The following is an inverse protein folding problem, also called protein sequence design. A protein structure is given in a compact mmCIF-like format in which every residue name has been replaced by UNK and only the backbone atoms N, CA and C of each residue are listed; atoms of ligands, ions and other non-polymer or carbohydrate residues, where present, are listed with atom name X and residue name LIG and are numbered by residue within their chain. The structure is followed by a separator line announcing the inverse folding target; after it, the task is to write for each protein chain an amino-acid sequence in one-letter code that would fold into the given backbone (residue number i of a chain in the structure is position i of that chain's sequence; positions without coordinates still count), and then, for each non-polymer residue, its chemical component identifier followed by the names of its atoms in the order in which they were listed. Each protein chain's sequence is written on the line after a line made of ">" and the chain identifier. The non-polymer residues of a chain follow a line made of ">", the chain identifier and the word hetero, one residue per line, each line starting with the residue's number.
data_IF_485455427366
#
_entry.id   IF_485455427366
#
_cell.length_a   1.000
_cell.length_b   1.000
_cell.length_c   1.000
_cell.angle_alpha   90.00
_cell.angle_beta   90.00
_cell.angle_gamma   90.00
#
_symmetry.space_group_name_H-M   'P 1'
#
loop_
_entity.id
_entity.type
_entity.pdbx_description
1 polymer ?
#
# COMPACT_ATOMS: atom_id res chain seq x y z
N UNK A 1 33.50 -8.10 -24.89
CA UNK A 1 32.65 -7.43 -24.94
C UNK A 1 32.60 -6.12 -24.45
N UNK A 2 32.97 -4.90 -24.98
CA UNK A 2 33.02 -3.75 -23.88
C UNK A 2 32.02 -2.79 -24.37
N UNK A 3 30.59 -3.02 -23.18
CA UNK A 3 29.61 -1.92 -23.15
C UNK A 3 30.03 -0.50 -23.34
N UNK A 4 29.46 0.50 -23.96
CA UNK A 4 29.56 1.77 -24.21
C UNK A 4 29.38 2.09 -22.81
N UNK A 5 29.97 3.17 -22.24
CA UNK A 5 29.89 4.11 -20.37
C UNK A 5 28.33 4.58 -20.85
N UNK A 6 27.75 5.11 -21.88
CA UNK A 6 26.64 5.78 -21.85
C UNK A 6 26.03 4.42 -21.31
N UNK A 7 25.41 3.43 -21.67
CA UNK A 7 24.80 2.10 -21.57
C UNK A 7 24.51 2.22 -20.30
N UNK A 8 25.76 1.87 -18.90
CA UNK A 8 25.42 1.86 -17.65
C UNK A 8 24.95 2.54 -17.14
N UNK A 9 25.27 4.09 -17.21
CA UNK A 9 24.32 4.94 -16.91
C UNK A 9 22.62 5.20 -17.23
N UNK A 10 22.58 4.94 -18.47
CA UNK A 10 21.37 4.77 -18.77
C UNK A 10 20.59 4.14 -18.24
N UNK A 11 21.14 2.84 -18.09
CA UNK A 11 20.76 1.36 -16.69
C UNK A 11 20.34 1.75 -15.60
N UNK A 12 21.56 2.53 -15.10
CA UNK A 12 21.42 2.90 -14.04
C UNK A 12 20.12 4.60 -13.56
N UNK A 13 20.37 5.30 -14.51
CA UNK A 13 19.35 6.16 -14.67
C UNK A 13 17.66 5.17 -14.41
N UNK A 14 17.65 4.59 -15.41
CA UNK A 14 16.04 3.88 -15.84
C UNK A 14 15.81 3.00 -14.30
N UNK A 15 17.18 2.15 -13.67
CA UNK A 15 16.87 1.61 -12.61
C UNK A 15 16.22 2.50 -11.02
N UNK A 16 16.81 4.02 -11.33
CA UNK A 16 16.37 4.82 -10.37
C UNK A 16 14.82 5.31 -10.88
N UNK A 17 14.80 5.36 -12.19
CA UNK A 17 13.36 5.84 -12.53
C UNK A 17 11.69 5.11 -12.34
N UNK A 18 12.52 3.94 -12.23
CA UNK A 18 11.65 2.57 -11.93
C UNK A 18 11.35 2.57 -10.05
N UNK A 19 12.47 2.68 -9.98
CA UNK A 19 12.18 2.86 -7.95
C UNK A 19 11.38 4.14 -7.69
N UNK A 20 11.62 5.05 -8.14
CA UNK A 20 11.01 6.28 -7.97
C UNK A 20 9.33 6.27 -8.34
N UNK A 21 9.20 5.88 -9.43
CA UNK A 21 7.63 5.28 -9.88
C UNK A 21 7.54 4.18 -9.05
N UNK A 22 7.64 3.32 -8.47
CA UNK A 22 7.05 2.43 -7.62
C UNK A 22 6.85 3.23 -6.35
N UNK A 23 7.61 3.84 -5.36
CA UNK A 23 7.16 4.73 -4.36
C UNK A 23 6.14 5.58 -4.94
N UNK A 24 6.28 5.95 -5.91
CA UNK A 24 4.99 6.98 -6.27
C UNK A 24 3.93 6.38 -6.33
N UNK A 25 3.72 5.29 -6.62
CA UNK A 25 2.67 4.42 -7.26
C UNK A 25 1.93 3.48 -5.83
N UNK A 26 3.36 3.65 -4.92
CA UNK A 26 2.75 2.78 -3.90
C UNK A 26 2.09 3.85 -2.56
N UNK A 27 3.07 4.93 -2.34
CA UNK A 27 2.20 6.40 -1.81
C UNK A 27 1.19 6.66 -2.11
N UNK A 28 0.74 6.41 -3.57
CA UNK A 28 -0.82 6.87 -4.13
C UNK A 28 -2.05 5.88 -3.56
N UNK A 29 -0.97 4.61 -3.35
CA UNK A 29 -2.43 3.91 -2.74
C UNK A 29 -3.51 4.41 -1.93
N UNK A 30 -4.80 4.04 -2.06
CA UNK A 30 -6.04 4.31 -1.20
C UNK A 30 -6.52 3.02 -0.97
N UNK A 31 -6.61 2.71 0.61
CA UNK A 31 -7.49 1.71 1.00
C UNK A 31 -8.77 2.02 1.75
N UNK A 32 -9.51 1.22 2.20
CA UNK A 32 -10.79 1.46 3.06
C UNK A 32 -10.92 0.55 3.83
N UNK A 33 -11.24 0.04 4.92
CA UNK A 33 -11.66 -1.00 5.58
C UNK A 33 -12.37 -0.69 6.80
N UNK A 34 -13.72 -1.93 6.61
CA UNK A 34 -14.78 -1.51 8.33
C UNK A 34 -14.27 -2.71 8.68
N UNK A 35 -15.14 -2.54 9.76
CA UNK A 35 -15.25 -3.58 11.17
C UNK A 35 -16.66 -3.26 11.54
N UNK A 36 -17.37 -4.14 12.41
CA UNK A 36 -18.61 -4.39 13.30
C UNK A 36 -19.85 -4.03 12.40
N UNK A 37 -19.97 -4.75 11.43
CA UNK A 37 -20.46 -4.52 10.30
C UNK A 37 -21.14 -2.94 9.38
N UNK A 38 -20.07 -2.20 9.50
CA UNK A 38 -19.95 -0.70 8.50
C UNK A 38 -20.15 0.16 9.49
N UNK A 39 -19.54 -0.41 10.74
CA UNK A 39 -19.88 0.76 12.23
C UNK A 39 -18.86 1.61 11.73
N UNK A 40 -17.63 0.83 11.66
CA UNK A 40 -16.28 1.81 11.85
C UNK A 40 -15.37 1.56 10.46
N UNK A 41 -15.29 2.57 9.91
CA UNK A 41 -14.46 2.37 8.77
C UNK A 41 -13.22 3.24 8.62
N UNK A 42 -12.08 2.77 8.41
CA UNK A 42 -10.79 3.14 8.23
C UNK A 42 -10.25 3.66 6.89
N UNK A 43 -9.73 4.39 6.44
CA UNK A 43 -9.00 4.94 5.42
C UNK A 43 -7.60 5.00 5.44
N UNK A 44 -6.41 4.50 4.66
CA UNK A 44 -5.00 4.65 4.67
C UNK A 44 -4.67 4.62 3.71
N UNK A 45 -2.99 5.42 3.18
CA UNK A 45 -2.68 5.63 2.35
C UNK A 45 -1.23 3.99 2.11
N UNK A 46 -0.92 4.14 0.97
CA UNK A 46 0.24 3.06 1.08
C UNK A 46 1.58 3.50 2.06
N UNK A 47 1.63 4.46 2.68
CA UNK A 47 3.10 4.48 3.58
C UNK A 47 2.05 4.16 4.99
N UNK A 48 0.77 3.86 4.64
CA UNK A 48 0.22 3.13 6.01
C UNK A 48 -0.37 4.44 7.22
N UNK A 49 -0.35 5.54 6.63
CA UNK A 49 -1.01 6.61 7.51
C UNK A 49 -2.37 7.13 7.50
N UNK A 50 -3.40 6.63 8.47
CA UNK A 50 -4.18 7.00 8.61
C UNK A 50 -5.23 8.16 8.40
N UNK A 51 -5.76 8.14 7.21
CA UNK A 51 -6.37 9.27 6.86
C UNK A 51 -7.75 9.64 7.23
N UNK A 52 -8.47 8.95 7.69
CA UNK A 52 -9.37 9.33 8.35
C UNK A 52 -10.77 7.94 9.11
N UNK A 53 -10.91 8.18 10.08
CA UNK A 53 -11.68 6.90 10.90
C UNK A 53 -13.03 7.69 10.67
N UNK A 54 -14.11 7.02 10.30
CA UNK A 54 -15.57 7.47 10.37
C UNK A 54 -16.26 6.39 11.58
N UNK A 55 -16.60 6.88 12.27
CA UNK A 55 -17.67 5.96 13.28
C UNK A 55 -19.29 6.42 13.20
N UNK A 56 -19.83 5.23 13.38
CA UNK A 56 -21.26 4.91 13.37
C UNK A 56 -21.78 5.59 14.82
N UNK A 57 -22.23 6.77 15.15
CA UNK A 57 -22.83 6.81 16.32
C UNK A 57 -23.19 6.10 17.33
N UNK A 58 -24.26 5.15 17.11
CA UNK A 58 -24.59 4.00 17.49
C UNK A 58 -23.75 2.85 18.31
N UNK A 59 -21.84 3.05 17.30
CA UNK A 59 -21.18 2.03 18.21
C UNK A 59 -20.64 2.84 19.35
N UNK A 60 -20.90 4.07 19.23
CA UNK A 60 -20.49 4.95 20.92
C UNK A 60 -20.80 4.80 22.40
N UNK A 61 -21.68 3.86 22.10
CA UNK A 61 -22.13 3.85 23.26
C UNK A 61 -21.89 2.15 24.09
N UNK A 62 -20.79 1.57 23.45
CA UNK A 62 -19.83 0.63 23.87
C UNK A 62 -18.29 0.39 23.70
N UNK A 63 -17.79 1.24 24.61
CA UNK A 63 -15.97 2.29 24.18
C UNK A 63 -15.50 1.05 24.13
N UNK A 64 -15.32 -0.04 24.62
CA UNK A 64 -15.19 -1.46 24.97
C UNK A 64 -14.89 -2.06 23.56
N UNK A 65 -16.41 -2.17 22.82
CA UNK A 65 -16.53 -3.20 21.58
C UNK A 65 -15.99 -1.76 20.57
N UNK A 66 -16.00 -0.13 21.05
CA UNK A 66 -15.21 0.85 19.48
C UNK A 66 -14.19 0.18 19.34
N UNK A 67 -13.31 0.35 20.57
CA UNK A 67 -12.02 0.32 20.88
C UNK A 67 -11.20 -1.05 19.64
N UNK A 68 -11.92 -2.37 19.74
CA UNK A 68 -11.71 -3.69 18.90
C UNK A 68 -11.90 -3.39 17.87
N UNK A 69 -13.41 -2.64 17.22
CA UNK A 69 -13.71 -2.32 16.02
C UNK A 69 -12.69 -1.46 15.55
N UNK A 70 -12.47 -0.29 15.91
CA UNK A 70 -11.30 0.74 15.09
C UNK A 70 -10.34 -0.55 15.64
N UNK A 71 -9.44 -0.94 16.03
CA UNK A 71 -8.46 -1.47 15.99
C UNK A 71 -8.43 -2.61 14.91
N UNK A 72 -9.68 -3.55 14.76
CA UNK A 72 -10.27 -4.78 13.47
C UNK A 72 -9.46 -3.72 12.48
N UNK A 73 -10.31 -2.49 11.75
CA UNK A 73 -10.27 -1.77 11.08
C UNK A 73 -9.38 -1.37 10.44
N UNK A 74 -8.46 -0.66 11.59
CA UNK A 74 -7.16 -0.43 11.07
C UNK A 74 -6.28 -1.69 10.54
N UNK A 75 -6.37 -2.67 11.06
CA UNK A 75 -5.43 -3.84 10.58
C UNK A 75 -5.83 -4.16 9.60
N UNK A 76 -7.55 -4.42 9.09
CA UNK A 76 -7.83 -4.90 7.89
C UNK A 76 -7.11 -3.99 6.91
N UNK A 77 -7.32 -2.55 7.51
CA UNK A 77 -6.67 -1.56 5.91
C UNK A 77 -5.41 -1.51 6.08
N UNK A 78 -4.18 -2.21 6.85
CA UNK A 78 -3.03 -2.05 7.10
C UNK A 78 -2.16 -3.40 6.08
N UNK A 79 -3.50 -4.29 5.97
CA UNK A 79 -3.51 -5.65 5.62
C UNK A 79 -3.67 -5.22 4.12
N UNK A 80 -4.95 -4.50 3.49
CA UNK A 80 -4.90 -4.32 2.24
C UNK A 80 -3.85 -3.67 1.64
N UNK A 81 -3.18 -2.43 1.98
CA UNK A 81 -1.86 -1.91 1.73
C UNK A 81 -0.93 -2.74 1.33
N UNK A 82 -0.41 -3.93 2.26
CA UNK A 82 0.19 -4.38 2.02
C UNK A 82 0.10 -5.42 0.72
N UNK A 83 -1.24 -5.99 0.67
CA UNK A 83 -1.45 -6.64 -1.02
C UNK A 83 -1.77 -5.57 -1.92
N UNK A 84 -2.25 -4.24 -1.74
CA UNK A 84 -1.94 -3.65 -2.42
C UNK A 84 -0.33 -3.19 -3.22
N UNK A 85 0.51 -2.54 -2.53
CA UNK A 85 2.08 -2.76 -1.96
C UNK A 85 2.35 -3.68 -3.02
N UNK A 86 2.27 -5.21 -2.71
CA UNK A 86 2.80 -5.82 -3.29
C UNK A 86 2.48 -6.62 -5.10
N UNK A 87 1.16 -6.42 -5.06
CA UNK A 87 0.97 -6.14 -6.37
C UNK A 87 1.40 -5.12 -7.24
N UNK A 88 1.29 -3.66 -6.74
CA UNK A 88 1.67 -2.79 -7.35
C UNK A 88 3.46 -2.98 -7.21
N UNK A 89 3.99 -3.61 -6.72
CA UNK A 89 5.39 -4.07 -6.95
C UNK A 89 5.55 -5.12 -7.72
N UNK A 90 4.41 -6.22 -7.89
CA UNK A 90 4.89 -7.17 -9.28
C UNK A 90 4.36 -6.77 -10.34
N UNK A 91 3.58 -6.07 -10.56
CA UNK A 91 2.92 -5.03 -11.73
C UNK A 91 4.50 -4.50 -12.49
N UNK A 92 5.09 -3.81 -11.81
CA UNK A 92 5.80 -2.77 -12.13
C UNK A 92 7.09 -3.27 -12.58
N UNK A 93 7.50 -4.75 -11.63
CA UNK A 93 8.82 -5.33 -12.09
C UNK A 93 8.70 -6.36 -12.76
N UNK A 94 7.05 -7.05 -12.42
CA UNK A 94 6.80 -7.87 -13.86
C UNK A 94 6.96 -6.99 -15.51
N UNK A 95 6.33 -6.06 -15.75
CA UNK A 95 6.69 -5.25 -17.27
C UNK A 95 8.65 -5.72 -17.61
N UNK A 96 9.39 -5.57 -16.31
CA UNK A 96 11.05 -5.73 -16.61
C UNK A 96 11.05 -6.95 -16.77
N UNK A 97 10.29 -8.32 -17.14
CA UNK A 97 10.47 -9.77 -17.61
C UNK A 97 11.51 -10.27 -16.45
N UNK A 98 11.11 -9.96 -14.93
CA UNK A 98 11.89 -10.54 -13.57
C UNK A 98 11.03 -11.09 -13.21
N UNK A 99 11.22 -12.54 -12.88
CA UNK A 99 10.30 -13.51 -12.14
C UNK A 99 9.95 -13.05 -10.99
N UNK A 100 8.51 -13.38 -10.86
CA UNK A 100 7.84 -12.78 -9.49
C UNK A 100 8.55 -13.52 -8.42
N UNK A 101 9.14 -14.56 -8.15
CA UNK A 101 9.74 -14.84 -7.04
C UNK A 101 10.95 -14.31 -6.10
N UNK A 102 11.57 -13.24 -7.23
CA UNK A 102 12.66 -12.86 -6.78
C UNK A 102 12.49 -11.82 -5.53
N UNK A 103 11.24 -10.80 -5.30
CA UNK A 103 10.79 -10.14 -4.79
C UNK A 103 10.34 -10.63 -3.71
#
# INVERSE_FOLDING_TARGET
>A
MKLPGGSMQQMMKQAQQMQQRLQEEIAAIRVEATSGGGMVTVKMDGLKHCLGVKIDPEAAGDVEMLCDMVMAAFNEAARKVDEESRKKTQELLGGLGLPPGLF
#
